data_IF_945815505014
#
_entry.id   IF_945815505014
#
_cell.length_a   1.000
_cell.length_b   1.000
_cell.length_c   1.000
_cell.angle_alpha   90.00
_cell.angle_beta   90.00
_cell.angle_gamma   90.00
#
_symmetry.space_group_name_H-M   'P 1'
#
loop_
_entity.id
_entity.type
_entity.pdbx_description
1 polymer ?
#
# COMPACT_ATOMS: atom_id res chain seq x y z
N UNK A 1 -10.94 6.07 18.11
CA UNK A 1 -10.99 4.52 17.83
C UNK A 1 -10.54 4.71 16.44
N UNK A 2 -10.07 3.40 16.08
CA UNK A 2 -9.95 3.34 14.51
C UNK A 2 -10.45 1.77 14.34
N UNK A 3 -10.49 1.52 13.51
CA UNK A 3 -11.39 0.47 13.00
C UNK A 3 -10.09 -0.75 12.42
N UNK A 4 -10.77 -2.00 12.62
CA UNK A 4 -10.05 -2.96 11.77
C UNK A 4 -11.32 -3.29 10.72
N UNK A 5 -11.09 -3.72 9.91
CA UNK A 5 -12.13 -4.40 8.36
C UNK A 5 -11.57 -4.87 8.03
N UNK A 6 -12.10 -5.89 6.87
CA UNK A 6 -11.77 -6.45 5.85
C UNK A 6 -12.16 -5.54 4.52
N UNK A 7 -10.58 -5.44 3.45
CA UNK A 7 -11.19 -4.50 2.54
C UNK A 7 -10.78 -5.03 1.43
N UNK A 8 -12.00 -5.21 0.36
CA UNK A 8 -11.85 -5.74 -1.22
C UNK A 8 -11.79 -4.40 -1.68
N UNK A 9 -10.79 -4.44 -2.44
CA UNK A 9 -10.74 -3.27 -4.25
C UNK A 9 -11.69 -4.03 -4.80
N UNK A 10 -12.67 -3.08 -5.63
CA UNK A 10 -13.96 -3.41 -7.00
C UNK A 10 -13.14 -2.98 -7.86
N UNK A 11 -12.44 -4.03 -9.13
CA UNK A 11 -11.94 -3.98 -9.81
C UNK A 11 -12.72 -2.88 -11.05
N UNK A 12 -13.61 -3.54 -11.18
CA UNK A 12 -14.74 -3.10 -12.03
C UNK A 12 -15.38 -1.53 -11.81
N UNK A 13 -15.27 -0.74 -11.01
CA UNK A 13 -15.39 0.57 -10.66
C UNK A 13 -14.80 1.14 -10.50
N UNK A 14 -13.09 0.67 -10.26
CA UNK A 14 -12.28 1.44 -10.17
C UNK A 14 -11.60 1.87 -11.76
N UNK A 15 -11.50 0.54 -12.60
CA UNK A 15 -11.31 0.51 -14.06
C UNK A 15 -12.07 0.95 -15.05
N UNK A 16 -13.18 0.94 -14.84
CA UNK A 16 -14.22 1.91 -15.77
C UNK A 16 -14.13 3.29 -14.89
N UNK A 17 -13.99 3.70 -13.95
CA UNK A 17 -13.92 5.12 -13.50
C UNK A 17 -15.48 5.21 -13.08
N UNK A 18 -15.66 4.93 -11.68
CA UNK A 18 -16.86 5.38 -11.42
C UNK A 18 -17.20 7.01 -11.78
N UNK A 19 -19.00 7.67 -12.00
CA UNK A 19 -18.91 7.91 -11.98
C UNK A 19 -20.45 8.72 -11.41
N UNK A 20 -20.63 7.25 -10.74
CA UNK A 20 -21.89 7.16 -10.82
C UNK A 20 -22.45 7.93 -8.93
N UNK A 21 -23.58 9.03 -9.22
CA UNK A 21 -24.44 9.32 -8.41
C UNK A 21 -24.43 8.93 -7.45
N UNK A 22 -25.10 9.24 -5.76
CA UNK A 22 -25.71 8.20 -5.17
C UNK A 22 -26.98 8.34 -5.21
N UNK A 23 -27.59 6.96 -5.25
CA UNK A 23 -29.22 7.10 -6.01
C UNK A 23 -29.08 6.28 -7.15
N UNK A 24 -27.93 6.36 -7.81
CA UNK A 24 -27.97 5.88 -9.41
C UNK A 24 -26.89 4.58 -9.64
N UNK A 25 -26.87 3.83 -8.30
CA UNK A 25 -25.58 2.63 -8.38
C UNK A 25 -26.27 1.96 -8.99
N UNK A 26 -28.34 1.31 -9.03
CA UNK A 26 -28.30 0.72 -9.50
C UNK A 26 -28.60 0.72 -11.73
N UNK A 27 -28.60 1.43 -11.74
CA UNK A 27 -28.40 2.09 -13.13
C UNK A 27 -26.86 1.98 -13.63
N UNK A 28 -25.60 1.07 -13.08
CA UNK A 28 -24.47 1.11 -13.43
C UNK A 28 -24.25 -0.14 -13.91
N UNK A 29 -24.25 -0.48 -14.71
CA UNK A 29 -24.49 -1.36 -15.47
C UNK A 29 -22.31 -2.31 -15.58
N UNK A 30 -22.13 -2.64 -15.16
CA UNK A 30 -20.83 -3.47 -14.92
C UNK A 30 -20.05 -4.44 -16.25
N UNK A 31 -19.57 -3.98 -17.27
CA UNK A 31 -18.71 -4.55 -17.89
C UNK A 31 -18.73 -5.95 -17.70
N UNK A 32 -19.36 -6.64 -18.55
CA UNK A 32 -19.32 -8.76 -18.38
C UNK A 32 -17.61 -9.08 -17.94
N UNK A 33 -17.01 -8.03 -18.40
CA UNK A 33 -15.01 -8.61 -19.03
C UNK A 33 -14.76 -8.67 -17.38
N UNK A 34 -15.34 -7.92 -16.30
CA UNK A 34 -14.81 -7.97 -15.01
C UNK A 34 -15.09 -9.19 -14.09
N UNK A 35 -15.46 -9.91 -14.80
CA UNK A 35 -16.45 -10.75 -14.19
C UNK A 35 -15.33 -12.31 -14.35
N UNK A 36 -14.54 -12.27 -15.03
CA UNK A 36 -13.48 -13.17 -15.14
C UNK A 36 -12.13 -13.21 -13.71
N UNK A 37 -11.56 -14.53 -13.64
CA UNK A 37 -10.93 -14.53 -12.17
C UNK A 37 -9.47 -13.87 -11.96
N UNK A 38 -9.24 -13.25 -13.21
CA UNK A 38 -8.07 -12.20 -13.43
C UNK A 38 -8.53 -11.05 -12.89
N UNK A 39 -9.89 -10.57 -12.75
CA UNK A 39 -10.54 -9.42 -12.03
C UNK A 39 -10.75 -9.52 -10.52
N UNK A 40 -10.32 -10.89 -9.74
CA UNK A 40 -10.69 -11.51 -8.37
C UNK A 40 -9.91 -10.47 -7.77
N UNK A 41 -10.39 -9.93 -6.44
CA UNK A 41 -9.46 -8.90 -5.88
C UNK A 41 -10.46 -10.06 -4.12
N UNK A 42 -9.48 -10.37 -3.64
CA UNK A 42 -9.51 -10.96 -2.63
C UNK A 42 -9.74 -10.22 -1.35
N UNK A 43 -10.89 -10.01 -0.40
CA UNK A 43 -10.55 -9.29 0.90
C UNK A 43 -9.49 -9.40 1.91
N UNK A 44 -9.25 -8.20 2.29
CA UNK A 44 -7.74 -8.60 3.18
C UNK A 44 -8.08 -7.53 4.52
N UNK A 45 -7.61 -8.65 5.62
CA UNK A 45 -8.14 -7.46 6.74
C UNK A 45 -6.57 -6.64 7.37
N UNK A 46 -7.19 -4.90 7.53
CA UNK A 46 -6.60 -3.79 8.14
C UNK A 46 -7.20 -3.20 9.11
N UNK A 47 -5.84 -2.19 9.16
CA UNK A 47 -6.53 -1.12 9.49
C UNK A 47 -6.94 0.32 9.00
N UNK A 48 -7.97 0.90 9.31
CA UNK A 48 -8.41 2.06 8.62
C UNK A 48 -8.20 3.31 9.43
N UNK A 49 -7.90 4.18 9.00
CA UNK A 49 -7.58 5.57 9.56
C UNK A 49 -7.20 6.76 8.27
N UNK A 50 -7.58 8.05 8.81
CA UNK A 50 -7.53 9.02 7.61
C UNK A 50 -8.97 9.19 6.97
N UNK A 51 -10.36 8.73 8.20
CA UNK A 51 -11.40 8.78 7.28
C UNK A 51 -11.84 10.47 7.00
N UNK A 52 -12.03 10.62 5.73
CA UNK A 52 -12.82 12.16 5.29
C UNK A 52 -13.39 11.98 4.06
N UNK A 53 -14.57 13.12 3.82
CA UNK A 53 -15.61 12.68 3.55
C UNK A 53 -15.22 14.10 2.09
N UNK A 54 -15.21 12.96 0.85
CA UNK A 54 -14.89 13.81 -0.53
C UNK A 54 -15.96 14.43 -1.07
N UNK A 55 -16.72 15.80 -0.44
CA UNK A 55 -17.56 16.73 -1.17
C UNK A 55 -17.79 16.94 -2.73
N UNK A 56 -16.52 16.17 -3.35
CA UNK A 56 -16.52 16.13 -5.03
C UNK A 56 -17.31 14.90 -5.51
N UNK A 57 -16.96 14.29 -4.75
CA UNK A 57 -17.88 12.58 -5.34
C UNK A 57 -18.53 12.18 -4.25
N UNK A 58 -19.11 12.79 -3.27
CA UNK A 58 -20.25 12.47 -2.40
C UNK A 58 -19.56 11.00 -1.31
N UNK A 59 -18.55 10.90 -1.04
CA UNK A 59 -17.93 9.99 -0.46
C UNK A 59 -17.07 9.71 0.16
N UNK A 60 -17.14 8.79 1.21
CA UNK A 60 -16.01 8.47 2.23
C UNK A 60 -14.98 8.34 1.57
N UNK A 61 -13.26 8.57 2.06
CA UNK A 61 -12.22 8.76 1.77
C UNK A 61 -11.84 7.97 2.67
N UNK A 62 -10.75 6.69 2.70
CA UNK A 62 -10.14 6.56 3.80
C UNK A 62 -8.77 5.83 3.27
N UNK A 63 -7.78 6.01 4.47
CA UNK A 63 -6.41 5.04 4.24
C UNK A 63 -6.58 3.85 5.03
N UNK A 64 -5.64 3.35 4.28
CA UNK A 64 -5.70 1.42 4.98
C UNK A 64 -4.54 1.07 5.42
N UNK A 65 -3.97 0.30 6.08
CA UNK A 65 -2.74 -0.87 6.23
C UNK A 65 -3.53 -1.95 6.21
N UNK A 66 -2.90 -3.06 5.39
CA UNK A 66 -3.05 -4.56 5.93
C UNK A 66 -2.64 -4.89 6.75
N UNK A 67 -3.02 -5.78 7.71
CA UNK A 67 -2.89 -6.99 8.29
C UNK A 67 -2.39 -8.33 8.01
N UNK A 68 -0.74 -8.85 7.90
CA UNK A 68 -0.81 -9.68 7.69
C UNK A 68 -0.18 -10.65 9.07
N UNK A 69 -0.27 -12.54 8.48
CA UNK A 69 0.38 -13.19 9.77
C UNK A 69 1.61 -14.06 8.93
N UNK A 70 2.80 -14.06 10.05
CA UNK A 70 3.95 -14.35 9.49
C UNK A 70 3.97 -15.75 9.86
N UNK A 71 4.24 -16.81 8.71
CA UNK A 71 4.39 -18.12 8.82
C UNK A 71 5.51 -18.51 10.07
N UNK A 72 5.83 -19.54 10.01
CA UNK A 72 6.46 -20.12 11.34
C UNK A 72 7.81 -20.30 10.51
N UNK A 73 8.12 -20.60 9.69
CA UNK A 73 9.25 -20.90 8.73
C UNK A 73 9.80 -19.94 7.90
N UNK A 74 9.80 -18.58 7.69
CA UNK A 74 10.07 -17.58 7.20
C UNK A 74 11.40 -17.00 8.11
N UNK A 75 12.49 -17.81 8.11
CA UNK A 75 14.07 -16.98 8.54
C UNK A 75 14.16 -16.24 7.56
N UNK A 76 14.37 -14.86 7.96
CA UNK A 76 14.86 -13.59 7.45
C UNK A 76 13.33 -12.80 6.80
N UNK A 77 12.96 -11.80 6.87
CA UNK A 77 12.62 -10.68 6.58
C UNK A 77 12.33 -9.48 7.22
N UNK A 78 13.54 -8.36 6.92
CA UNK A 78 13.63 -7.06 7.22
C UNK A 78 12.82 -6.47 7.09
N UNK A 79 11.42 -6.68 6.64
CA UNK A 79 10.36 -5.69 6.95
C UNK A 79 10.06 -5.23 7.51
N UNK A 80 9.59 -3.80 7.50
CA UNK A 80 9.04 -2.41 8.28
C UNK A 80 7.73 -2.44 8.06
N UNK A 81 7.65 -3.74 9.68
CA UNK A 81 5.93 -4.08 10.04
C UNK A 81 6.01 -3.79 11.20
N UNK A 82 4.74 -3.00 11.30
CA UNK A 82 4.51 -2.59 12.99
C UNK A 82 3.98 -3.88 13.83
N UNK A 83 4.55 -4.40 14.52
CA UNK A 83 4.15 -5.99 15.35
C UNK A 83 2.83 -5.41 15.95
N UNK A 84 1.91 -5.84 15.90
CA UNK A 84 0.56 -6.41 16.98
C UNK A 84 0.44 -7.37 18.04
N UNK A 85 0.87 -6.49 19.40
CA UNK A 85 0.78 -6.77 20.70
C UNK A 85 -0.11 -8.01 20.96
N UNK A 86 0.01 -9.47 20.97
CA UNK A 86 -0.66 -10.47 21.98
C UNK A 86 -0.22 -10.73 23.33
N UNK A 87 -1.55 -10.24 24.29
CA UNK A 87 -1.52 -10.27 25.60
C UNK A 87 -0.75 -10.97 26.60
N UNK A 88 0.04 -12.49 25.86
CA UNK A 88 0.52 -13.58 26.40
C UNK A 88 2.32 -13.87 26.11
N UNK A 89 2.17 -12.71 25.08
CA UNK A 89 3.71 -12.63 24.44
C UNK A 89 4.46 -11.67 25.13
N UNK A 90 5.39 -12.24 26.54
CA UNK A 90 6.37 -11.21 26.96
C UNK A 90 6.86 -10.51 25.98
N UNK A 91 6.92 -8.99 25.89
CA UNK A 91 7.89 -8.48 25.29
C UNK A 91 9.02 -8.85 24.67
N UNK A 92 9.70 -9.12 23.25
CA UNK A 92 10.93 -9.06 22.97
C UNK A 92 11.63 -8.39 23.56
N UNK A 93 12.52 -8.13 24.05
CA UNK A 93 13.61 -6.18 24.48
C UNK A 93 13.87 -5.64 23.46
N UNK A 94 13.03 -5.78 22.13
CA UNK A 94 13.26 -4.99 20.76
C UNK A 94 12.54 -3.49 20.57
N UNK A 95 13.25 -2.72 20.59
CA UNK A 95 12.60 -1.29 20.44
C UNK A 95 12.10 -0.93 19.48
N UNK A 96 11.46 -1.97 18.84
CA UNK A 96 10.26 -1.91 17.85
C UNK A 96 9.18 -1.16 18.02
N UNK A 97 8.45 -0.26 17.97
CA UNK A 97 7.14 0.22 18.24
C UNK A 97 6.20 -0.51 17.54
N UNK A 98 5.15 -1.07 18.74
CA UNK A 98 4.09 -1.82 18.32
C UNK A 98 2.74 -1.34 19.09
N UNK A 99 1.86 -2.06 18.50
CA UNK A 99 0.37 -1.88 18.81
C UNK A 99 -0.27 -2.23 19.25
N UNK A 100 -1.61 -2.13 20.07
CA UNK A 100 -2.30 -2.99 20.24
C UNK A 100 -3.88 -2.47 20.02
N UNK A 101 -4.44 -4.01 19.65
CA UNK A 101 -5.99 -4.08 19.42
C UNK A 101 -7.07 -4.72 20.34
N UNK A 102 -8.03 -3.84 20.36
CA UNK A 102 -9.38 -4.28 21.41
C UNK A 102 -10.34 -4.32 20.86
N UNK A 103 -10.96 -5.12 21.40
CA UNK A 103 -10.92 -6.14 22.25
C UNK A 103 -9.50 -7.36 21.68
N UNK A 104 -8.97 -8.21 22.83
CA UNK A 104 -8.03 -8.92 22.70
C UNK A 104 -8.25 -9.52 21.05
N UNK A 105 -6.83 -9.33 20.43
CA UNK A 105 -6.50 -9.89 19.19
C UNK A 105 -6.41 -11.48 18.93
N UNK A 106 -6.90 -12.19 18.21
CA UNK A 106 -6.63 -13.45 18.65
C UNK A 106 -5.38 -14.10 17.24
N UNK A 107 -4.95 -13.67 16.47
CA UNK A 107 -4.09 -13.57 15.79
C UNK A 107 -2.92 -13.47 16.14
N UNK A 108 -2.03 -14.21 16.63
CA UNK A 108 -0.25 -14.69 16.82
C UNK A 108 0.67 -14.11 15.75
N UNK A 109 1.68 -13.71 15.84
CA UNK A 109 2.39 -13.07 14.69
C UNK A 109 1.79 -12.19 13.73
N UNK A 110 0.85 -11.40 14.00
CA UNK A 110 0.36 -10.60 13.19
C UNK A 110 0.88 -9.16 13.10
N UNK A 111 0.91 -9.02 11.92
CA UNK A 111 1.70 -7.25 11.66
C UNK A 111 1.31 -6.28 11.01
N UNK A 112 1.32 -5.21 10.87
CA UNK A 112 0.92 -4.58 9.65
C UNK A 112 1.65 -4.03 8.99
N UNK A 113 1.80 -3.59 7.64
CA UNK A 113 2.73 -3.50 6.72
C UNK A 113 2.15 -2.50 5.57
N UNK A 114 2.65 -1.93 4.98
CA UNK A 114 2.80 -1.23 3.76
C UNK A 114 3.75 -1.61 2.93
N UNK A 115 2.73 -1.76 1.66
CA UNK A 115 3.85 -2.09 0.25
C UNK A 115 3.97 -0.82 -0.70
N UNK A 116 5.05 -0.24 -0.53
CA UNK A 116 5.40 1.61 -0.48
C UNK A 116 4.90 2.13 0.82
N UNK A 117 3.87 2.11 0.71
CA UNK A 117 2.67 3.58 1.36
C UNK A 117 1.64 2.55 1.89
N UNK A 118 1.04 3.18 2.44
CA UNK A 118 -0.64 3.03 2.85
C UNK A 118 -1.43 3.48 1.51
N UNK A 119 -2.58 2.26 1.02
CA UNK A 119 -3.11 2.45 0.40
C UNK A 119 -4.51 3.73 0.42
N UNK A 120 -4.87 4.67 0.29
CA UNK A 120 -6.26 5.19 -0.21
C UNK A 120 -7.06 4.87 -1.12
N UNK A 121 -8.43 4.53 -0.14
CA UNK A 121 -9.44 4.34 -1.01
C UNK A 121 -10.69 5.37 -0.59
N UNK A 122 -11.68 5.10 -1.48
CA UNK A 122 -13.04 5.34 -1.88
C UNK A 122 -14.12 4.44 -1.45
N UNK A 123 -14.59 4.85 -0.74
CA UNK A 123 -16.25 3.87 -0.27
C UNK A 123 -17.21 4.45 -1.37
N UNK A 124 -17.69 3.02 -1.66
CA UNK A 124 -19.13 3.57 -2.99
C UNK A 124 -20.27 4.31 -2.23
N UNK A 125 -20.61 5.30 -2.91
CA UNK A 125 -21.62 6.27 -1.78
C UNK A 125 -22.87 5.38 -0.95
N UNK A 126 -23.13 4.45 -1.28
CA UNK A 126 -24.42 3.63 -1.13
C UNK A 126 -23.78 2.49 -0.24
N UNK A 127 -22.06 2.45 0.31
CA UNK A 127 -22.24 1.89 1.75
C UNK A 127 -22.29 1.66 3.00
N UNK A 128 -23.05 1.48 3.60
CA UNK A 128 -23.55 0.87 5.16
C UNK A 128 -22.60 1.69 6.05
N UNK A 129 -22.49 2.14 7.12
CA UNK A 129 -21.64 2.08 8.36
C UNK A 129 -21.48 0.79 8.48
N UNK A 130 -19.84 0.28 8.56
CA UNK A 130 -19.60 -1.41 8.98
C UNK A 130 -18.73 -1.01 10.13
N UNK A 131 -19.85 -1.81 11.14
CA UNK A 131 -19.56 -1.81 12.63
C UNK A 131 -17.87 -2.71 12.86
N UNK A 132 -17.29 -1.91 13.38
CA UNK A 132 -15.92 -2.61 14.14
C UNK A 132 -16.02 -3.42 14.91
N UNK A 133 -15.79 -4.99 15.07
CA UNK A 133 -15.55 -5.69 16.27
C UNK A 133 -13.77 -5.19 17.19
N UNK A 134 -13.37 -5.19 16.34
CA UNK A 134 -11.73 -4.89 16.61
C UNK A 134 -11.56 -2.99 16.96
N UNK A 135 -10.27 -2.29 17.27
CA UNK A 135 -10.23 -1.33 17.60
C UNK A 135 -8.77 -0.85 17.60
N UNK A 136 -8.27 0.42 17.00
CA UNK A 136 -6.69 0.92 17.17
C UNK A 136 -7.14 2.09 18.32
N UNK A 137 -5.86 2.61 18.83
CA UNK A 137 -5.99 3.45 19.68
C UNK A 137 -5.54 4.56 19.03
N UNK A 138 -5.52 6.05 18.89
CA UNK A 138 -4.43 7.10 18.51
C UNK A 138 -3.24 6.86 18.57
N UNK A 139 -2.72 6.42 19.71
CA UNK A 139 -1.18 6.06 19.59
C UNK A 139 -0.74 5.35 18.86
N UNK A 140 -1.45 4.18 18.92
CA UNK A 140 -1.36 3.10 18.10
C UNK A 140 -1.38 3.84 16.58
N UNK A 141 -2.06 3.94 15.81
CA UNK A 141 -2.26 4.90 14.93
C UNK A 141 -1.38 5.96 14.32
N UNK A 142 -0.82 6.65 15.17
CA UNK A 142 0.73 7.46 15.05
C UNK A 142 1.41 6.42 14.85
N UNK A 143 1.96 5.98 15.25
CA UNK A 143 2.88 4.86 15.38
C UNK A 143 3.18 3.92 13.76
N UNK A 144 2.14 3.50 13.34
CA UNK A 144 1.69 3.11 12.31
C UNK A 144 2.05 4.02 10.89
N UNK A 145 1.71 5.04 11.15
CA UNK A 145 1.38 6.39 10.21
C UNK A 145 3.29 6.50 10.63
N UNK A 146 3.50 7.00 11.24
CA UNK A 146 5.12 7.12 11.37
C UNK A 146 6.22 6.28 10.87
N UNK A 147 5.79 4.83 11.21
CA UNK A 147 6.51 3.80 10.68
C UNK A 147 6.22 3.33 9.00
N UNK A 148 4.91 3.28 8.77
CA UNK A 148 4.67 2.64 7.30
C UNK A 148 4.42 3.93 6.70
N UNK A 149 4.54 4.98 6.49
CA UNK A 149 4.51 6.24 5.54
C UNK A 149 5.76 7.06 5.59
N UNK A 150 6.78 6.82 4.35
CA UNK A 150 7.63 7.30 3.77
C UNK A 150 7.53 9.17 4.00
N UNK A 151 8.88 9.54 4.20
CA UNK A 151 8.27 11.30 4.48
C UNK A 151 8.01 11.86 3.59
N UNK A 152 7.20 13.02 2.89
CA UNK A 152 6.91 13.80 2.26
C UNK A 152 7.84 14.76 1.81
N UNK A 153 8.40 14.21 0.59
CA UNK A 153 9.11 15.77 -0.03
C UNK A 153 8.36 16.59 -0.81
N UNK A 154 8.39 17.56 -0.02
CA UNK A 154 7.41 19.10 -0.52
C UNK A 154 7.61 18.92 -2.14
N UNK A 155 8.70 18.49 -2.45
CA UNK A 155 8.59 19.22 -4.50
C UNK A 155 8.68 18.00 -4.76
N UNK A 156 8.22 16.76 -3.56
CA UNK A 156 9.11 14.97 -4.51
C UNK A 156 8.45 14.58 -5.97
N UNK A 157 7.36 15.40 -6.08
CA UNK A 157 6.15 14.82 -6.83
C UNK A 157 6.67 14.62 -8.44
N UNK A 158 7.24 15.82 -8.72
CA UNK A 158 7.74 16.24 -10.28
C UNK A 158 9.09 15.44 -10.35
N UNK A 159 10.33 15.23 -9.18
CA UNK A 159 11.23 14.47 -9.43
C UNK A 159 10.79 13.22 -9.57
N UNK A 160 9.98 12.17 -8.53
CA UNK A 160 9.94 10.79 -8.26
C UNK A 160 9.18 10.45 -9.46
N UNK A 161 8.52 11.35 -10.50
CA UNK A 161 7.81 11.02 -11.87
C UNK A 161 9.14 10.78 -12.81
N UNK A 162 10.32 11.37 -12.81
CA UNK A 162 11.37 11.74 -13.25
C UNK A 162 12.33 10.76 -12.77
N UNK A 163 12.33 10.38 -11.62
CA UNK A 163 13.63 9.45 -11.01
C UNK A 163 14.06 8.29 -12.02
N UNK A 164 15.36 8.19 -11.78
CA UNK A 164 15.93 7.07 -12.18
C UNK A 164 15.48 5.94 -11.76
N UNK A 165 14.87 5.52 -10.35
CA UNK A 165 14.09 4.51 -9.63
C UNK A 165 13.28 4.19 -10.88
N UNK A 166 12.78 3.07 -10.88
CA UNK A 166 11.21 2.96 -11.68
C UNK A 166 10.23 2.66 -10.88
N UNK A 167 10.74 2.30 -9.53
CA UNK A 167 10.14 1.97 -8.48
C UNK A 167 9.31 3.17 -7.69
N UNK A 168 10.31 4.30 -8.04
CA UNK A 168 9.73 5.62 -7.70
C UNK A 168 8.82 6.60 -8.60
N UNK A 169 9.24 6.21 -9.73
CA UNK A 169 8.20 6.72 -10.89
C UNK A 169 6.67 6.03 -10.80
N UNK A 170 6.71 5.03 -10.79
CA UNK A 170 5.49 4.11 -10.64
C UNK A 170 4.58 5.03 -9.39
N UNK A 171 5.06 4.69 -8.25
CA UNK A 171 4.96 5.04 -6.87
C UNK A 171 4.25 6.69 -7.29
N UNK A 172 5.02 7.45 -8.06
CA UNK A 172 4.52 8.92 -8.57
C UNK A 172 3.38 9.03 -9.26
N UNK A 173 3.23 7.87 -10.15
CA UNK A 173 2.59 7.92 -11.22
C UNK A 173 1.16 7.00 -10.44
N UNK A 174 1.28 6.45 -9.70
CA UNK A 174 -0.17 5.93 -8.79
C UNK A 174 -0.71 6.56 -8.00
N UNK A 175 0.03 8.00 -7.91
CA UNK A 175 -0.31 9.36 -7.01
C UNK A 175 -0.52 10.41 -7.57
N UNK A 176 -0.30 10.44 -8.67
CA UNK A 176 -0.88 11.64 -10.00
C UNK A 176 -1.82 11.30 -10.62
N UNK A 177 -2.09 9.88 -10.50
CA UNK A 177 -2.58 9.10 -11.60
C UNK A 177 -4.51 10.12 -10.96
N UNK A 178 -5.38 9.61 -11.86
CA UNK A 178 -6.82 10.04 -12.17
C UNK A 178 -7.63 9.29 -11.00
N UNK A 179 -6.92 8.44 -11.61
CA UNK A 179 -7.82 7.10 -10.61
C UNK A 179 -8.32 6.86 -9.41
N UNK A 180 -9.53 6.86 -9.14
CA UNK A 180 -9.92 6.89 -7.66
C UNK A 180 -10.11 4.87 -7.45
N UNK A 181 -9.46 4.75 -6.80
CA UNK A 181 -9.13 3.00 -6.06
C UNK A 181 -10.96 3.30 -5.22
N UNK A 182 -11.25 2.36 -5.35
CA UNK A 182 -12.83 1.60 -5.01
C UNK A 182 -12.84 0.98 -4.24
N UNK A 183 -13.28 0.90 -2.81
CA UNK A 183 -13.26 -0.72 -2.17
C UNK A 183 -14.52 -0.70 -1.31
N UNK A 184 -14.65 -2.26 -1.45
CA UNK A 184 -15.96 -2.54 -0.48
C UNK A 184 -15.00 -2.59 1.07
N UNK A 185 -15.66 -2.15 1.91
CA UNK A 185 -15.60 -2.86 3.47
C UNK A 185 -16.10 -3.36 4.47
N UNK A 186 -15.69 -4.19 4.82
CA UNK A 186 -17.12 -5.32 5.58
C UNK A 186 -16.46 -5.84 7.17
N UNK A 187 -17.10 -5.87 7.47
CA UNK A 187 -17.03 -5.83 9.17
C UNK A 187 -15.62 -7.02 9.24
N UNK A 188 -14.65 -6.95 10.00
CA UNK A 188 -13.70 -8.43 10.67
C UNK A 188 -14.28 -8.68 11.87
N UNK A 189 -14.72 -10.16 11.53
CA UNK A 189 -15.50 -10.76 13.07
C UNK A 189 -14.40 -12.11 13.17
N UNK A 190 -15.28 -12.59 14.43
CA UNK A 190 -14.25 -13.86 14.83
C UNK A 190 -14.50 -14.46 13.61
N UNK A 191 -15.84 -14.93 13.25
CA UNK A 191 -15.45 -16.36 12.07
C UNK A 191 -15.34 -16.32 11.02
N UNK A 192 -14.26 -15.61 10.36
CA UNK A 192 -12.74 -14.78 9.75
C UNK A 192 -11.90 -15.48 9.72
N UNK A 193 -11.86 -15.63 10.84
CA UNK A 193 -10.12 -16.12 11.19
C UNK A 193 -9.70 -17.43 10.46
N UNK A 194 -10.81 -18.41 10.29
CA UNK A 194 -10.76 -19.24 9.75
C UNK A 194 -11.44 -19.85 8.21
N UNK A 195 -11.40 -18.33 7.96
CA UNK A 195 -12.30 -18.32 6.27
C UNK A 195 -11.20 -18.03 4.98
N UNK A 196 -10.91 -19.27 4.40
CA UNK A 196 -10.45 -19.41 3.38
C UNK A 196 -10.40 -17.91 2.34
N UNK A 197 -11.42 -17.60 2.24
CA UNK A 197 -11.54 -16.62 1.19
C UNK A 197 -10.82 -15.15 1.69
N UNK A 198 -10.41 -15.26 2.90
CA UNK A 198 -9.54 -14.03 3.15
C UNK A 198 -8.11 -13.97 2.98
N UNK A 199 -7.71 -13.20 2.39
CA UNK A 199 -6.15 -13.42 2.18
C UNK A 199 -5.09 -12.62 3.41
N UNK A 200 -5.02 -13.61 4.19
CA UNK A 200 -4.01 -13.49 5.53
C UNK A 200 -2.64 -13.00 5.13
N UNK A 201 -2.10 -13.57 4.19
CA UNK A 201 -0.71 -13.99 3.99
C UNK A 201 0.07 -13.06 2.99
N UNK A 202 -0.98 -12.10 2.27
CA UNK A 202 -0.73 -10.57 0.87
C UNK A 202 0.96 -10.32 1.69
N UNK A 203 1.70 -10.33 0.64
CA UNK A 203 2.56 -9.32 1.03
C UNK A 203 2.93 -7.86 0.42
N UNK A 204 2.24 -7.67 -0.58
CA UNK A 204 1.91 -6.37 -1.65
C UNK A 204 0.50 -6.15 -1.15
N UNK A 205 -0.14 -6.10 -0.21
CA UNK A 205 -1.23 -5.38 -0.02
C UNK A 205 -2.06 -5.27 -1.03
N UNK A 206 -2.38 -4.28 -1.87
CA UNK A 206 -3.35 -4.41 -2.46
C UNK A 206 -2.60 -3.84 -3.78
N UNK A 207 -1.51 -3.61 -3.66
CA UNK A 207 -0.64 -3.11 -4.69
C UNK A 207 -1.33 -3.40 -6.24
N UNK A 208 -1.15 -5.23 -6.30
CA UNK A 208 -1.47 -5.82 -7.59
C UNK A 208 -2.56 -5.46 -8.15
N UNK A 209 -3.67 -5.67 -7.65
CA UNK A 209 -5.19 -5.03 -7.94
C UNK A 209 -5.58 -3.76 -8.41
N UNK A 210 -5.09 -2.96 -7.30
CA UNK A 210 -4.83 -1.07 -7.16
C UNK A 210 -4.39 -1.08 -8.82
N UNK A 211 -2.94 -1.36 -9.66
CA UNK A 211 -2.54 -1.19 -10.51
C UNK A 211 -3.22 -1.69 -11.52
N UNK A 212 -3.75 -2.61 -11.45
CA UNK A 212 -4.11 -3.24 -12.63
C UNK A 212 -5.13 -2.95 -12.99
N UNK A 213 -6.17 -2.06 -12.03
CA UNK A 213 -7.05 -1.51 -12.28
C UNK A 213 -7.10 -0.10 -12.35
N UNK A 214 -6.19 0.90 -12.22
CA UNK A 214 -5.48 1.73 -12.65
C UNK A 214 -5.14 1.67 -14.09
N UNK A 215 -4.79 0.87 -14.37
CA UNK A 215 -3.69 0.91 -15.79
C UNK A 215 -4.69 0.59 -16.95
N UNK A 216 -5.59 0.02 -16.76
CA UNK A 216 -7.09 -0.54 -17.55
C UNK A 216 -7.38 0.93 -17.52
N UNK A 217 -8.20 1.75 -16.16
CA UNK A 217 -8.83 2.88 -16.31
C UNK A 217 -7.53 3.90 -17.40
N UNK A 218 -6.30 4.07 -17.18
CA UNK A 218 -5.86 4.95 -18.29
C UNK A 218 -5.19 4.85 -19.49
N UNK A 219 -5.75 3.43 -19.78
CA UNK A 219 -5.53 2.60 -20.57
C UNK A 219 -6.96 2.85 -21.77
N UNK A 220 -8.04 3.25 -21.19
CA UNK A 220 -9.47 2.97 -21.62
C UNK A 220 -9.19 4.84 -21.36
N UNK A 221 -8.49 5.39 -20.85
CA UNK A 221 -8.71 6.94 -20.80
C UNK A 221 -8.20 7.91 -21.71
N UNK A 222 -6.95 6.95 -22.71
CA UNK A 222 -5.83 7.53 -23.39
C UNK A 222 -5.05 8.19 -22.57
N UNK A 223 -4.77 8.31 -21.58
CA UNK A 223 -3.95 8.67 -20.33
C UNK A 223 -2.53 7.80 -20.15
N UNK A 224 -1.60 7.71 -21.63
CA UNK A 224 -0.67 6.43 -21.74
C UNK A 224 0.39 6.70 -20.39
N UNK A 225 0.97 6.57 -19.40
CA UNK A 225 2.28 6.78 -18.73
C UNK A 225 2.89 5.02 -18.76
N UNK A 226 2.28 4.00 -19.10
CA UNK A 226 2.78 3.23 -19.49
C UNK A 226 3.15 2.78 -21.29
N UNK A 227 2.83 3.77 -21.93
CA UNK A 227 3.39 4.31 -23.32
C UNK A 227 3.14 2.93 -24.66
N UNK A 228 2.01 2.96 -25.59
CA UNK A 228 2.30 2.15 -26.74
C UNK A 228 2.87 0.87 -26.88
N UNK A 229 1.68 0.06 -26.54
CA UNK A 229 1.28 -1.13 -27.12
C UNK A 229 0.36 -1.38 -28.23
N UNK A 230 0.67 -1.28 -28.79
CA UNK A 230 -0.10 -1.67 -30.44
C UNK A 230 -1.49 -2.52 -30.40
N UNK A 231 -1.44 -3.54 -29.04
CA UNK A 231 -2.39 -4.87 -28.24
C UNK A 231 -2.51 -4.37 -26.75
N UNK A 232 -3.69 -4.57 -26.51
CA UNK A 232 -4.57 -4.93 -25.81
C UNK A 232 -3.71 -6.31 -24.74
N UNK A 233 -2.08 -6.46 -24.79
CA UNK A 233 -1.75 -7.54 -24.18
C UNK A 233 -1.76 -7.33 -22.73
N UNK A 234 -2.39 -8.25 -21.77
CA UNK A 234 -2.49 -8.73 -20.76
C UNK A 234 -2.20 -7.69 -19.52
N UNK A 235 -2.78 -7.15 -18.86
CA UNK A 235 -3.04 -6.39 -17.73
C UNK A 235 -2.76 -6.74 -16.60
N UNK A 236 -2.66 -8.32 -16.22
CA UNK A 236 -2.47 -8.88 -15.09
C UNK A 236 -1.15 -8.75 -14.79
N UNK A 237 -0.09 -8.33 -15.53
CA UNK A 237 1.85 -7.97 -14.76
C UNK A 237 1.50 -6.58 -14.25
N UNK A 238 1.77 -6.57 -12.95
CA UNK A 238 1.72 -5.19 -12.36
C UNK A 238 2.88 -4.48 -12.87
N UNK A 239 4.38 -5.11 -13.11
CA UNK A 239 5.37 -4.81 -13.70
C UNK A 239 5.20 -4.60 -14.65
N UNK A 240 4.92 -3.37 -15.39
CA UNK A 240 5.57 -2.92 -16.96
C UNK A 240 5.40 -1.73 -17.12
N UNK A 241 6.30 -0.85 -18.29
CA UNK A 241 6.44 0.09 -18.41
C UNK A 241 7.72 0.05 -19.76
N UNK A 242 7.99 1.33 -20.24
CA UNK A 242 9.35 1.65 -20.81
C UNK A 242 10.74 0.92 -20.25
N UNK A 243 10.73 0.76 -18.68
CA UNK A 243 11.80 0.01 -18.65
C UNK A 243 11.37 -1.43 -17.81
N UNK A 244 10.26 -2.14 -18.43
CA UNK A 244 10.05 -3.40 -17.54
C UNK A 244 11.13 -4.41 -17.29
N UNK A 245 12.23 -4.13 -18.48
CA UNK A 245 13.59 -4.39 -18.58
C UNK A 245 14.67 -4.65 -17.39
N UNK A 246 14.57 -3.33 -16.71
CA UNK A 246 15.23 -2.82 -15.15
C UNK A 246 14.38 -3.43 -14.00
N UNK A 247 13.02 -3.47 -13.78
CA UNK A 247 12.39 -3.79 -13.37
C UNK A 247 12.21 -5.36 -12.68
N UNK A 248 13.03 -5.64 -11.07
CA UNK A 248 12.95 -6.47 -10.36
C UNK A 248 11.76 -6.86 -9.59
N UNK A 249 11.28 -7.76 -9.61
CA UNK A 249 9.95 -8.42 -8.77
C UNK A 249 10.31 -7.77 -7.20
N UNK A 250 9.68 -6.40 -6.92
CA UNK A 250 9.93 -6.17 -5.40
C UNK A 250 9.06 -7.02 -4.39
N UNK A 251 9.33 -7.63 -3.31
CA UNK A 251 8.59 -7.78 -2.07
C UNK A 251 8.55 -6.41 -1.52
N UNK A 252 8.13 -6.97 -0.09
CA UNK A 252 7.74 -5.85 0.99
C UNK A 252 9.18 -4.88 1.54
N UNK A 253 9.20 -3.66 1.53
CA UNK A 253 9.74 -2.54 1.29
C UNK A 253 11.51 -3.20 2.05
N UNK A 254 12.27 -3.17 1.60
CA UNK A 254 13.19 -3.38 2.14
C UNK A 254 13.55 -1.78 2.97
N UNK A 255 14.29 -2.14 4.09
CA UNK A 255 14.94 -0.69 4.76
C UNK A 255 15.70 -0.36 3.60
N UNK A 256 14.95 0.68 3.03
CA UNK A 256 15.52 2.03 2.43
C UNK A 256 16.88 2.34 3.90
N UNK A 257 18.15 1.88 3.46
CA UNK A 257 19.34 2.21 3.92
C UNK A 257 19.65 3.03 4.65
N UNK A 258 18.51 3.86 5.75
CA UNK A 258 18.75 4.90 6.67
C UNK A 258 20.26 4.69 6.97
N UNK A 259 21.51 4.98 6.91
CA UNK A 259 22.63 5.43 7.29
C UNK A 259 22.32 6.41 8.85
N UNK A 260 22.29 4.72 9.83
CA UNK A 260 22.20 5.41 11.17
C UNK A 260 23.06 6.64 11.26
N UNK A 261 22.72 7.99 12.09
CA UNK A 261 23.06 9.15 12.65
C UNK A 261 24.00 8.62 13.76
N UNK A 262 25.07 8.34 13.35
CA UNK A 262 25.96 8.00 13.86
C UNK A 262 26.31 8.91 15.53
N UNK A 263 25.93 8.47 16.36
CA UNK A 263 25.78 9.13 17.49
C UNK A 263 26.51 7.97 18.58
N UNK A 264 27.61 8.05 19.43
CA UNK A 264 28.78 9.46 19.36
C UNK A 264 29.76 8.57 19.51
N UNK A 265 31.15 9.71 19.91
CA UNK A 265 32.14 9.74 20.27
C UNK A 265 32.88 8.53 20.59
N UNK A 266 33.78 7.88 20.47
CA UNK A 266 35.15 7.67 20.60
C UNK A 266 36.73 8.34 20.04
N UNK A 267 37.29 9.33 20.34
CA UNK A 267 38.45 9.96 19.46
C UNK A 267 39.18 8.77 18.73
N UNK A 268 39.69 8.93 17.72
CA UNK A 268 40.73 8.22 16.74
C UNK A 268 40.11 7.09 15.97
N UNK A 269 39.47 7.28 15.01
CA UNK A 269 39.38 6.28 13.49
C UNK A 269 38.73 7.15 12.56
N UNK A 270 38.15 8.67 12.72
CA UNK A 270 37.76 8.59 11.45
C UNK A 270 38.72 8.82 9.96
N UNK A 271 39.96 8.76 10.08
CA UNK A 271 40.88 9.14 9.07
C UNK A 271 41.01 7.95 7.51
N UNK A 272 40.57 6.49 8.33
CA UNK A 272 40.43 6.04 6.56
C UNK A 272 39.39 5.27 6.33
N UNK A 273 38.34 5.94 6.45
CA UNK A 273 36.71 5.70 5.35
C UNK A 273 36.52 6.35 4.57
N UNK A 274 37.30 7.23 4.80
CA UNK A 274 36.87 8.65 3.55
C UNK A 274 37.96 8.36 2.38
N UNK A 275 38.93 7.54 2.10
CA UNK A 275 39.65 7.27 1.34
C UNK A 275 38.88 6.60 0.08
N UNK A 276 37.88 6.01 -0.07
CA UNK A 276 37.30 5.49 -0.77
C UNK A 276 36.14 6.01 -1.69
N UNK A 277 35.77 7.27 -1.22
CA UNK A 277 34.40 8.06 -1.77
C UNK A 277 34.55 9.13 -3.08
N UNK A 278 36.13 9.08 -3.15
CA UNK A 278 36.58 9.93 -4.33
C UNK A 278 36.60 9.08 -5.77
N UNK A 279 35.64 9.15 -6.55
CA UNK A 279 35.17 9.33 -8.04
C UNK A 279 33.95 8.99 -8.61
N UNK A 280 32.74 9.83 -7.86
CA UNK A 280 32.10 10.21 -9.02
C UNK A 280 32.35 11.43 -10.03
N UNK A 281 32.60 10.91 -10.99
CA UNK A 281 33.01 11.41 -12.29
C UNK A 281 31.81 12.32 -13.00
N UNK A 282 31.82 13.75 -12.74
CA UNK A 282 30.71 14.55 -13.59
C UNK A 282 31.30 14.69 -14.79
N UNK A 283 30.87 13.90 -15.74
CA UNK A 283 30.93 14.29 -16.83
C UNK A 283 29.76 15.33 -16.97
N UNK A 284 29.73 16.76 -17.08
CA UNK A 284 29.35 17.51 -18.20
C UNK A 284 30.09 19.05 -17.64
N UNK A 285 30.56 19.76 -18.45
CA UNK A 285 29.62 19.88 -20.14
C UNK A 285 30.98 21.18 -20.52
N UNK A 286 30.98 21.48 -21.77
CA UNK A 286 31.20 23.03 -22.69
C UNK A 286 32.85 23.08 -22.44
N UNK A 287 33.23 23.08 -24.08
CA UNK A 287 33.61 23.76 -24.47
C UNK A 287 32.70 23.41 -26.45
#
# INVERSE_FOLDING_TARGET
MYKVALVRLIPSITAEGYSVRVGHEDSYICNPGFNAPEWDSPARPCIIFGVEWDDKTNSYRFTAVPISVRQAESKENNYPGVPIVHSESCAPHSTQATISIKPHWPLQRSYCYAFKRPTTFSCLPSQPIVPGTWSVDAEGIETIVRSLTPPRRQFGTMYDSESPDPDVRHDANMRTGYVKLYAEVSPLTPAHMSDPSIDWNSTRGWFDECVKAARYYDLCSGNEWTQKLDKIEDVSNSYRGLDFEEWEPQRERDQSLTLAPILENDGRGVLNVLEGLDEIELSGQLS
#
